data_IF_044980778009
#
_entry.id   IF_044980778009
#
_cell.length_a   1.000
_cell.length_b   1.000
_cell.length_c   1.000
_cell.angle_alpha   90.00
_cell.angle_beta   90.00
_cell.angle_gamma   90.00
#
_symmetry.space_group_name_H-M   'P 1'
#
loop_
_entity.id
_entity.type
_entity.pdbx_description
1 polymer ?
#
# COMPACT_ATOMS: atom_id res chain seq x y z
N UNK A 1 27.00 -10.59 -14.66
CA UNK A 1 25.84 -11.12 -14.66
C UNK A 1 24.77 -11.28 -13.31
N UNK A 2 25.25 -11.08 -12.33
CA UNK A 2 24.46 -10.93 -10.86
C UNK A 2 23.50 -10.18 -10.62
N UNK A 3 23.71 -8.74 -10.86
CA UNK A 3 23.33 -7.42 -10.13
C UNK A 3 21.91 -7.31 -11.03
N UNK A 4 21.37 -8.14 -12.24
CA UNK A 4 20.52 -7.80 -13.05
C UNK A 4 19.13 -8.41 -11.89
N UNK A 5 19.69 -10.09 -11.27
CA UNK A 5 18.77 -11.11 -10.54
C UNK A 5 18.55 -10.13 -9.10
N UNK A 6 19.51 -9.36 -8.27
CA UNK A 6 19.22 -8.57 -7.46
C UNK A 6 18.50 -7.67 -7.69
N UNK A 7 18.28 -7.09 -8.75
CA UNK A 7 17.63 -5.66 -9.12
C UNK A 7 15.83 -6.04 -8.89
N UNK A 8 16.03 -7.21 -10.13
CA UNK A 8 14.38 -7.85 -9.92
C UNK A 8 13.84 -8.73 -8.51
N UNK A 9 14.54 -9.08 -7.43
CA UNK A 9 14.28 -9.41 -6.80
C UNK A 9 13.89 -8.28 -5.52
N UNK A 10 14.61 -7.48 -5.21
CA UNK A 10 14.21 -6.17 -4.75
C UNK A 10 13.44 -5.63 -5.02
N UNK A 11 12.74 -5.26 -6.39
CA UNK A 11 11.79 -4.75 -6.81
C UNK A 11 10.42 -5.30 -6.30
N UNK A 12 10.41 -6.77 -6.48
CA UNK A 12 9.60 -7.53 -6.45
C UNK A 12 8.94 -7.38 -4.47
N UNK A 13 10.45 -7.62 -3.98
CA UNK A 13 9.93 -7.29 -2.40
C UNK A 13 9.68 -5.94 -2.11
N UNK A 14 10.01 -4.96 -2.94
CA UNK A 14 9.03 -3.02 -2.43
C UNK A 14 7.99 -3.80 -2.66
N UNK A 15 7.45 -4.00 -3.86
CA UNK A 15 5.98 -4.19 -4.55
C UNK A 15 5.33 -5.03 -3.06
N UNK A 16 5.30 -5.50 -2.84
CA UNK A 16 5.00 -5.85 -0.95
C UNK A 16 5.06 -5.14 -0.02
N UNK A 17 6.32 -4.71 0.28
CA UNK A 17 6.49 -4.27 1.63
C UNK A 17 5.83 -2.77 1.72
N UNK A 18 5.54 -1.87 0.23
CA UNK A 18 4.77 -0.99 0.07
C UNK A 18 3.61 -1.02 0.75
N UNK A 19 2.53 -1.49 0.51
CA UNK A 19 1.20 -1.94 0.49
C UNK A 19 1.08 -2.44 1.75
N UNK A 20 2.38 -3.31 2.47
CA UNK A 20 1.69 -3.66 3.65
C UNK A 20 2.56 -2.72 5.09
N UNK A 21 3.08 -1.79 4.48
CA UNK A 21 3.34 -0.51 5.60
C UNK A 21 2.21 0.48 5.24
N UNK A 22 1.87 0.59 4.10
CA UNK A 22 0.83 1.79 3.92
C UNK A 22 -0.70 1.22 4.64
N UNK A 23 -0.54 -0.30 4.81
CA UNK A 23 -2.04 -0.88 5.13
C UNK A 23 -2.12 -0.07 6.70
N UNK A 24 -0.66 -0.84 7.19
CA UNK A 24 -0.29 -1.17 8.52
C UNK A 24 -0.48 0.33 9.62
N UNK A 25 0.06 1.20 8.49
CA UNK A 25 -0.46 2.72 8.86
C UNK A 25 -1.60 3.47 8.84
N UNK A 26 -1.88 3.19 7.84
CA UNK A 26 -3.66 3.03 7.76
C UNK A 26 -4.66 3.40 8.55
N UNK A 27 -4.47 1.37 8.62
CA UNK A 27 -5.30 0.86 9.64
C UNK A 27 -4.67 1.67 11.31
N UNK A 28 -3.52 1.88 11.57
CA UNK A 28 -3.65 2.85 13.22
C UNK A 28 -4.37 3.91 12.94
N UNK A 29 -4.21 4.43 11.88
CA UNK A 29 -4.86 5.73 11.86
C UNK A 29 -6.58 6.05 12.03
N UNK A 30 -6.86 4.92 11.51
CA UNK A 30 -8.03 4.62 11.64
C UNK A 30 -8.24 4.17 12.88
N UNK A 31 -7.81 3.38 13.84
CA UNK A 31 -8.08 2.92 15.45
C UNK A 31 -7.86 4.65 15.88
N UNK A 32 -7.07 5.31 16.28
CA UNK A 32 -6.96 6.39 16.37
C UNK A 32 -7.69 7.20 16.00
N UNK A 33 -7.84 7.42 14.70
CA UNK A 33 -9.49 8.37 14.49
C UNK A 33 -10.70 7.89 14.55
N UNK A 34 -10.93 6.66 15.16
CA UNK A 34 -12.12 6.14 16.12
C UNK A 34 -11.98 6.19 17.69
N UNK A 35 -11.12 5.97 17.83
CA UNK A 35 -10.99 6.03 19.45
C UNK A 35 -11.01 7.65 19.91
N UNK A 36 -9.90 8.29 19.22
CA UNK A 36 -9.91 9.81 19.98
C UNK A 36 -10.91 10.89 19.21
N UNK A 37 -11.80 10.74 18.30
CA UNK A 37 -12.79 10.85 17.36
C UNK A 37 -12.11 12.37 16.68
N UNK A 38 -10.56 12.38 16.37
CA UNK A 38 -10.01 13.65 15.75
C UNK A 38 -10.13 13.46 14.13
N UNK A 39 -11.52 13.97 13.71
CA UNK A 39 -11.59 14.05 12.08
C UNK A 39 -10.49 13.85 11.25
N UNK A 40 -9.84 14.57 11.52
CA UNK A 40 -8.39 14.51 10.84
C UNK A 40 -7.84 13.39 10.53
N UNK A 41 -7.47 12.80 11.53
CA UNK A 41 -7.22 11.43 11.60
C UNK A 41 -7.97 10.27 10.51
N UNK A 42 -9.37 10.54 10.67
CA UNK A 42 -10.34 9.84 9.78
C UNK A 42 -9.67 9.77 8.44
N UNK A 43 -9.80 11.21 7.99
CA UNK A 43 -9.55 11.69 7.13
C UNK A 43 -7.86 11.07 6.41
N UNK A 44 -7.05 11.61 6.81
CA UNK A 44 -5.35 10.65 6.60
C UNK A 44 -6.23 9.21 6.56
N UNK A 45 -6.69 8.54 7.36
CA UNK A 45 -6.73 7.33 7.38
C UNK A 45 -6.99 6.91 5.64
N UNK A 46 -8.54 7.57 5.79
CA UNK A 46 -9.51 7.64 4.57
C UNK A 46 -8.40 7.52 3.16
N UNK A 47 -7.40 8.44 3.03
CA UNK A 47 -6.67 8.84 1.82
C UNK A 47 -5.77 7.44 1.65
N UNK A 48 -4.98 7.29 2.55
CA UNK A 48 -4.14 5.86 2.81
C UNK A 48 -4.71 4.94 2.34
N UNK A 49 -5.73 4.32 2.86
CA UNK A 49 -6.61 3.50 2.09
C UNK A 49 -7.13 3.32 0.46
N UNK A 50 -7.46 5.02 -0.29
CA UNK A 50 -7.63 5.08 -1.37
C UNK A 50 -6.49 4.95 -1.83
N UNK A 51 -4.90 5.08 -1.54
CA UNK A 51 -3.71 5.07 -2.26
C UNK A 51 -3.81 3.67 -2.31
N UNK A 52 -3.75 2.78 -1.20
CA UNK A 52 -3.47 1.33 -1.13
C UNK A 52 -4.20 0.43 -1.84
N UNK A 53 -5.81 1.10 -2.56
CA UNK A 53 -6.49 0.48 -2.94
C UNK A 53 -6.34 0.66 -4.54
N UNK A 54 -6.05 1.96 -4.77
CA UNK A 54 -5.48 2.29 -6.16
C UNK A 54 -3.97 1.80 -6.57
N UNK A 55 -3.08 1.14 -5.79
CA UNK A 55 -2.27 0.27 -5.89
C UNK A 55 -2.61 -0.41 -5.85
N UNK A 56 -3.13 -1.57 -5.65
CA UNK A 56 -3.66 -2.86 -5.42
C UNK A 56 -4.67 -2.61 -7.22
N UNK A 57 -5.30 -2.16 -7.34
CA UNK A 57 -6.03 -1.39 -8.69
C UNK A 57 -5.11 -1.95 -9.77
N UNK A 58 -3.87 -0.69 -9.54
CA UNK A 58 -2.50 -0.60 -10.79
C UNK A 58 -2.23 -1.99 -10.65
N UNK A 59 -2.01 -2.43 -9.64
CA UNK A 59 -0.98 -3.73 -9.41
C UNK A 59 -1.26 -4.88 -10.01
N UNK A 60 -3.16 -4.80 -9.87
CA UNK A 60 -3.82 -5.95 -10.84
C UNK A 60 -3.84 -5.71 -12.40
N UNK A 61 -3.93 -4.73 -12.33
CA UNK A 61 -4.44 -4.26 -14.08
C UNK A 61 -2.64 -4.40 -14.65
N UNK A 62 -1.96 -4.29 -13.95
CA UNK A 62 -0.19 -4.70 -14.93
C UNK A 62 -0.30 -5.75 -14.43
N UNK A 63 -0.76 -6.56 -13.57
CA UNK A 63 -0.04 -7.83 -13.27
C UNK A 63 -1.45 -8.95 -13.91
N UNK A 64 -2.48 -8.66 -13.98
CA UNK A 64 -3.56 -9.90 -14.82
C UNK A 64 -3.43 -9.08 -16.46
N UNK A 65 -2.30 -10.14 -17.11
CA UNK A 65 -2.41 -9.87 -18.76
C UNK A 65 -3.88 -9.62 -19.00
N UNK A 66 -4.58 -8.89 -19.96
CA UNK A 66 -5.64 -9.09 -20.68
C UNK A 66 -5.30 -10.47 -21.38
N UNK A 67 -6.15 -11.70 -20.79
CA UNK A 67 -6.33 -12.51 -21.45
C UNK A 67 -7.35 -12.43 -22.46
#
# INVERSE_FOLDING_TARGET
MYRVSDGIIINNVWLIIIPFLLGTIGFTCLLLGLFKQKKWNLIVAGICFILLFSYFLFGHLILTPVS
#
